data_IF_131745858493
#
_entry.id   IF_131745858493
#
_cell.length_a   1.000
_cell.length_b   1.000
_cell.length_c   1.000
_cell.angle_alpha   90.00
_cell.angle_beta   90.00
_cell.angle_gamma   90.00
#
_symmetry.space_group_name_H-M   'P 1'
#
loop_
_entity.id
_entity.type
_entity.pdbx_description
1 polymer ?
#
# COMPACT_ATOMS: atom_id res chain seq x y z
N UNK A 1 16.32 0.41 -12.69
CA UNK A 1 17.17 1.21 -11.69
C UNK A 1 15.78 2.62 -11.08
N UNK A 2 15.60 3.58 -12.86
CA UNK A 2 14.67 4.80 -12.95
C UNK A 2 13.06 4.13 -12.62
N UNK A 3 12.39 3.10 -12.58
CA UNK A 3 11.33 2.41 -12.54
C UNK A 3 11.27 2.69 -10.88
N UNK A 4 12.49 1.72 -10.54
CA UNK A 4 12.76 1.49 -9.13
C UNK A 4 12.41 2.47 -8.34
N UNK A 5 13.28 3.64 -8.49
CA UNK A 5 13.09 4.93 -7.76
C UNK A 5 11.60 5.56 -8.10
N UNK A 6 11.35 5.43 -9.21
CA UNK A 6 10.06 6.66 -9.06
C UNK A 6 8.75 5.57 -8.08
N UNK A 7 8.93 4.20 -8.18
CA UNK A 7 7.91 3.30 -7.30
C UNK A 7 8.40 3.53 -5.78
N UNK A 8 9.38 3.69 -5.59
CA UNK A 8 9.92 4.39 -3.87
C UNK A 8 9.39 5.31 -3.80
N UNK A 9 9.21 6.43 -4.62
CA UNK A 9 8.94 8.04 -4.14
C UNK A 9 7.77 8.16 -4.40
N UNK A 10 6.88 7.42 -4.91
CA UNK A 10 5.41 7.66 -4.85
C UNK A 10 4.84 6.69 -3.67
N UNK A 11 5.45 5.51 -3.11
CA UNK A 11 5.02 4.74 -2.03
C UNK A 11 5.65 5.76 -0.34
N UNK A 12 6.54 6.36 -0.96
CA UNK A 12 7.06 7.76 -0.08
C UNK A 12 5.97 8.95 0.49
N UNK A 13 5.22 9.25 -1.29
CA UNK A 13 3.90 10.33 -0.91
C UNK A 13 3.29 10.21 -0.40
N UNK A 14 2.42 8.67 -0.49
CA UNK A 14 1.32 8.29 -0.12
C UNK A 14 1.79 7.95 1.65
N UNK A 15 2.69 7.80 2.24
CA UNK A 15 3.23 7.34 3.60
C UNK A 15 2.87 9.09 3.80
N UNK A 16 3.54 9.75 3.93
CA UNK A 16 3.35 10.95 4.08
C UNK A 16 2.19 11.65 3.98
N UNK A 17 1.42 12.04 3.17
CA UNK A 17 0.07 12.15 2.83
C UNK A 17 -1.24 11.62 3.79
N UNK A 18 -0.65 10.47 4.12
CA UNK A 18 -1.40 9.60 4.91
C UNK A 18 -1.05 10.29 6.64
N UNK A 19 -0.11 10.02 6.99
CA UNK A 19 0.75 10.84 7.84
C UNK A 19 0.31 12.24 8.45
N UNK A 20 0.10 12.69 7.66
CA UNK A 20 -1.00 14.34 7.54
C UNK A 20 -2.12 14.36 7.64
N UNK A 21 -2.61 13.25 6.75
CA UNK A 21 -4.03 13.46 6.99
C UNK A 21 -4.35 12.52 8.68
N UNK A 22 -3.69 12.06 8.96
CA UNK A 22 -3.89 11.37 10.28
C UNK A 22 -3.73 12.47 11.61
N UNK A 23 -2.80 13.16 11.47
CA UNK A 23 -2.15 14.11 12.29
C UNK A 23 -3.32 15.20 12.42
N UNK A 24 -3.90 15.47 10.91
CA UNK A 24 -5.10 16.61 10.96
C UNK A 24 -6.43 15.89 11.91
N UNK A 25 -6.45 14.98 11.14
CA UNK A 25 -7.52 13.64 12.12
C UNK A 25 -7.99 13.74 13.59
N UNK A 26 -6.81 13.58 14.59
CA UNK A 26 -6.36 13.71 15.60
C UNK A 26 -6.71 14.36 16.60
N UNK A 27 -5.92 16.08 15.85
CA UNK A 27 -6.68 17.38 16.36
C UNK A 27 -7.97 17.50 16.35
N UNK A 28 -8.62 17.18 15.28
CA UNK A 28 -10.31 18.09 14.66
C UNK A 28 -11.34 16.67 15.41
N UNK A 29 -11.27 15.30 15.72
CA UNK A 29 -12.16 14.35 15.71
C UNK A 29 -11.88 13.13 16.93
N UNK A 30 -12.74 13.48 18.28
CA UNK A 30 -12.31 12.86 19.30
C UNK A 30 -13.57 11.70 19.39
N UNK A 31 -14.35 11.84 18.50
CA UNK A 31 -15.87 11.10 18.93
C UNK A 31 -15.62 9.84 17.78
N UNK A 32 -14.98 10.22 16.67
CA UNK A 32 -14.84 8.96 15.69
C UNK A 32 -14.10 9.14 14.24
N UNK A 33 -14.02 8.30 13.89
CA UNK A 33 -13.32 8.58 12.22
C UNK A 33 -14.47 8.63 11.24
N UNK A 34 -13.94 9.72 10.91
CA UNK A 34 -15.24 10.44 9.61
C UNK A 34 -15.08 8.67 8.07
N UNK A 35 -15.86 8.81 7.45
CA UNK A 35 -15.93 7.86 6.51
C UNK A 35 -15.07 8.30 5.30
N UNK A 36 -14.88 9.25 4.56
CA UNK A 36 -13.55 10.03 4.04
C UNK A 36 -12.07 9.16 4.48
N UNK A 37 -11.83 9.54 6.01
CA UNK A 37 -10.63 8.89 6.38
C UNK A 37 -10.55 7.70 6.60
N UNK A 38 -11.93 6.67 6.31
CA UNK A 38 -11.60 5.48 6.41
C UNK A 38 -11.21 4.78 4.81
N UNK A 39 -12.28 5.73 4.12
CA UNK A 39 -11.80 5.13 2.44
C UNK A 39 -10.49 5.38 2.21
N UNK A 40 -9.92 6.44 2.77
CA UNK A 40 -8.55 7.19 2.33
C UNK A 40 -7.56 6.03 2.65
N UNK A 41 -7.32 5.57 3.68
CA UNK A 41 -6.67 4.54 4.53
C UNK A 41 -7.12 3.15 4.17
N UNK A 42 -8.25 2.72 3.36
CA UNK A 42 -8.53 1.17 2.92
C UNK A 42 -7.56 1.29 1.28
N UNK A 43 -7.77 3.03 0.80
CA UNK A 43 -6.88 3.07 -0.55
C UNK A 43 -5.53 3.00 -0.79
N UNK A 44 -4.83 4.04 0.63
CA UNK A 44 -3.55 3.57 0.83
C UNK A 44 -3.51 2.09 1.26
N UNK A 45 -3.96 0.86 1.46
CA UNK A 45 -3.54 -0.05 2.21
C UNK A 45 -3.17 -0.76 0.65
N UNK A 46 -4.25 -0.84 -0.34
CA UNK A 46 -4.37 -1.26 -1.29
C UNK A 46 -3.06 -0.73 -2.03
N UNK A 47 -2.95 0.27 -2.71
CA UNK A 47 -2.41 0.94 -3.58
C UNK A 47 -1.05 0.38 -2.80
N UNK A 48 -0.61 0.91 -1.97
CA UNK A 48 0.73 0.70 -1.10
C UNK A 48 0.85 -0.85 -1.15
N UNK A 49 0.52 -1.88 -0.76
CA UNK A 49 0.64 -3.32 -0.81
C UNK A 49 0.82 -3.63 -2.51
N UNK A 50 0.24 -3.01 -3.51
CA UNK A 50 0.40 -3.20 -4.90
C UNK A 50 1.67 -2.89 -5.24
N UNK A 51 1.55 -1.47 -5.14
CA UNK A 51 3.39 -0.79 -5.14
C UNK A 51 4.68 -1.17 -4.34
N UNK A 52 4.35 -2.11 -3.31
CA UNK A 52 5.61 -2.43 -2.84
C UNK A 52 5.97 -3.95 -3.56
N UNK A 53 4.36 -4.55 -3.85
CA UNK A 53 5.10 -5.87 -4.99
C UNK A 53 5.83 -5.39 -6.09
N UNK A 54 5.35 -4.54 -7.07
CA UNK A 54 6.04 -3.69 -8.12
C UNK A 54 7.16 -3.64 -7.94
N UNK A 55 7.39 -2.92 -6.60
CA UNK A 55 9.12 -2.41 -6.36
C UNK A 55 9.77 -3.45 -5.65
N UNK A 56 9.50 -4.51 -5.15
CA UNK A 56 10.43 -5.66 -4.81
C UNK A 56 10.44 -6.58 -5.80
N UNK A 57 9.93 -6.80 -7.32
CA UNK A 57 9.76 -7.11 -8.51
C UNK A 57 10.53 -6.79 -9.03
N UNK A 58 10.73 -5.39 -9.42
CA UNK A 58 11.50 -4.43 -10.27
C UNK A 58 13.03 -4.92 -9.83
N UNK A 59 13.10 -4.78 -8.21
CA UNK A 59 14.43 -5.55 -7.70
C UNK A 59 14.67 -6.42 -7.97
N UNK A 60 13.87 -7.45 -7.64
CA UNK A 60 14.85 -8.81 -8.12
C UNK A 60 15.06 -9.13 -9.71
N UNK A 61 14.39 -8.27 -10.77
CA UNK A 61 14.89 -8.19 -11.78
C UNK A 61 16.50 -7.47 -11.96
N UNK A 62 16.47 -6.14 -11.07
CA UNK A 62 17.73 -5.74 -11.27
C UNK A 62 19.08 -6.44 -10.52
N UNK A 63 18.67 -7.14 -9.65
CA UNK A 63 19.79 -8.01 -9.34
C UNK A 63 19.79 -9.59 -9.45
N UNK A 64 19.10 -9.77 -10.34
CA UNK A 64 18.50 -10.97 -11.15
C UNK A 64 18.93 -12.18 -10.22
N UNK A 65 19.52 -13.56 -11.26
CA UNK A 65 19.86 -14.58 -9.86
C UNK A 65 20.32 -14.49 -8.79
N UNK A 66 21.28 -13.40 -8.44
CA UNK A 66 21.63 -13.25 -7.15
C UNK A 66 20.79 -12.63 -6.28
N UNK A 67 19.86 -12.18 -7.16
CA UNK A 67 18.69 -11.50 -6.27
C UNK A 67 17.36 -12.67 -5.69
N UNK A 68 17.47 -13.73 -7.02
CA UNK A 68 16.08 -15.08 -6.67
C UNK A 68 16.93 -16.07 -6.02
N UNK A 69 18.05 -16.31 -5.82
CA UNK A 69 18.56 -17.13 -4.95
C UNK A 69 18.78 -17.02 -3.60
N UNK A 70 18.43 -18.11 -2.77
CA UNK A 70 17.92 -18.17 -1.49
C UNK A 70 18.96 -17.54 -0.45
N UNK A 71 20.00 -18.00 -1.01
CA UNK A 71 21.69 -18.25 -0.40
C UNK A 71 22.43 -16.96 -0.49
N UNK A 72 22.11 -15.91 -0.96
CA UNK A 72 23.25 -14.72 -1.86
C UNK A 72 23.23 -13.37 -0.93
N UNK A 73 24.12 -12.88 -0.55
CA UNK A 73 23.75 -11.91 -0.01
C UNK A 73 22.72 -10.62 -0.57
N UNK A 74 22.78 -10.51 -1.34
CA UNK A 74 21.49 -10.19 -2.27
C UNK A 74 20.43 -10.81 -2.76
N UNK A 75 19.70 -11.97 -1.71
CA UNK A 75 18.80 -12.48 -1.93
C UNK A 75 17.84 -11.80 -1.50
N UNK A 76 16.32 -11.71 -2.21
CA UNK A 76 14.96 -11.10 -2.46
C UNK A 76 13.77 -11.77 -1.91
N UNK A 77 14.35 -13.22 -2.01
CA UNK A 77 12.80 -13.79 -1.23
C UNK A 77 12.32 -13.95 -0.24
N UNK A 78 12.95 -13.40 0.78
CA UNK A 78 12.10 -13.01 1.95
C UNK A 78 10.86 -11.84 2.04
N UNK A 79 11.83 -10.83 1.08
CA UNK A 79 11.20 -9.60 0.85
C UNK A 79 10.08 -9.52 -0.03
N UNK A 80 10.25 -10.86 -0.92
CA UNK A 80 9.12 -11.04 -2.18
C UNK A 80 7.81 -11.83 -1.31
N UNK A 81 8.30 -12.76 -0.26
CA UNK A 81 7.45 -13.07 0.49
C UNK A 81 6.17 -12.66 0.70
N UNK A 82 7.13 -11.33 1.65
CA UNK A 82 6.40 -10.33 3.07
C UNK A 82 5.67 -9.60 1.89
N UNK A 83 6.10 -8.56 0.80
CA UNK A 83 6.00 -8.04 -0.33
C UNK A 83 3.78 -8.18 -0.68
N UNK A 84 4.18 -9.86 -0.79
CA UNK A 84 2.63 -10.72 -1.19
C UNK A 84 1.66 -11.16 0.10
N UNK A 85 2.48 -11.05 0.58
CA UNK A 85 1.40 -11.06 2.49
C UNK A 85 0.77 -10.31 2.67
N UNK A 86 1.31 -8.88 2.06
CA UNK A 86 0.59 -7.57 2.81
C UNK A 86 -0.79 -7.29 1.60
N UNK A 87 -1.02 -8.61 0.81
CA UNK A 87 -1.96 -8.42 -0.50
C UNK A 87 -2.69 -9.64 0.15
N UNK A 88 -2.82 -10.50 0.66
CA UNK A 88 -3.36 -11.77 1.07
C UNK A 88 -3.90 -11.74 2.96
N UNK A 89 -3.26 -10.98 3.62
CA UNK A 89 -3.11 -11.18 5.13
C UNK A 89 -5.02 -10.35 5.65
N UNK A 90 -5.14 -9.19 4.86
CA UNK A 90 -6.28 -8.65 4.48
C UNK A 90 -6.46 -8.26 3.09
N UNK A 91 -7.78 -9.10 3.09
CA UNK A 91 -7.81 -9.24 1.44
C UNK A 91 -8.31 -7.79 0.88
N UNK A 92 -7.24 -7.47 -0.32
CA UNK A 92 -7.60 -6.43 -1.07
C UNK A 92 -8.79 -6.68 -1.64
N UNK A 93 -9.55 -6.91 -2.18
CA UNK A 93 -10.80 -7.66 -2.61
C UNK A 93 -12.14 -6.96 -1.79
N UNK A 94 -12.26 -7.24 -0.45
CA UNK A 94 -13.21 -6.98 0.06
C UNK A 94 -12.70 -5.53 0.84
N UNK A 95 -11.59 -4.98 0.98
CA UNK A 95 -11.14 -3.43 1.30
C UNK A 95 -11.77 -3.05 0.08
N UNK A 96 -11.46 -3.56 -1.32
CA UNK A 96 -12.29 -2.58 -2.64
C UNK A 96 -13.58 -2.26 -2.49
N UNK A 97 -14.43 -3.78 -1.90
CA UNK A 97 -15.47 -4.11 -2.17
C UNK A 97 -16.21 -2.84 -0.90
N UNK A 98 -15.81 -2.71 0.54
CA UNK A 98 -16.02 -2.05 1.74
C UNK A 98 -15.65 -0.75 0.36
N UNK A 99 -14.86 -0.15 0.60
CA UNK A 99 -14.62 1.27 -0.36
C UNK A 99 -16.00 1.51 -1.48
N UNK A 100 -15.86 0.54 -1.91
CA UNK A 100 -17.14 0.79 -3.36
C UNK A 100 -18.79 1.18 -2.42
N UNK A 101 -18.58 0.25 -1.31
CA UNK A 101 -19.94 0.79 -0.89
C UNK A 101 -19.74 2.15 0.00
N UNK A 102 -18.76 1.84 0.41
CA UNK A 102 -18.88 3.45 1.42
C UNK A 102 -18.97 4.90 0.19
N UNK A 103 -18.11 4.41 -0.60
CA UNK A 103 -18.67 5.86 -2.13
C UNK A 103 -19.53 5.98 -2.49
N UNK A 104 -20.57 4.65 -2.55
CA UNK A 104 -21.99 4.91 -3.03
C UNK A 104 -22.79 5.79 -2.07
N UNK A 105 -22.60 5.53 -0.83
CA UNK A 105 -23.27 5.91 0.16
C UNK A 105 -22.74 7.34 0.37
N UNK A 106 -21.10 7.89 0.10
CA UNK A 106 -21.30 8.98 0.42
C UNK A 106 -21.67 10.06 -1.16
N UNK A 107 -21.48 9.30 -2.30
CA UNK A 107 -22.17 10.31 -3.10
C UNK A 107 -23.61 10.26 -3.21
N UNK A 108 -24.10 9.44 -2.56
CA UNK A 108 -25.68 9.53 -2.86
C UNK A 108 -26.65 8.69 -3.80
N UNK A 109 -25.11 7.42 -4.10
CA UNK A 109 -25.22 6.51 -5.61
C UNK A 109 -26.44 5.19 -5.00
N UNK A 110 -26.67 5.13 -3.39
CA UNK A 110 -27.70 3.65 -3.02
C UNK A 110 -28.49 4.76 -2.47
#
# INVERSE_FOLDING_TARGET
LADLILGCRQLEALVRDAVAEFDRLDASHRDGVPMAFTISMNSLKITASRLVIEIVSQALILCGMAGYAQRTPLSLGRQLRDAFSAAVMINNTRILADNARMLSISSGMI
#
